data_IF_856875263154
#
_entry.id   IF_856875263154
#
_cell.length_a   1.000
_cell.length_b   1.000
_cell.length_c   1.000
_cell.angle_alpha   90.00
_cell.angle_beta   90.00
_cell.angle_gamma   90.00
#
_symmetry.space_group_name_H-M   'P 1'
#
loop_
_entity.id
_entity.type
_entity.pdbx_description
1 polymer ?
#
# COMPACT_ATOMS: atom_id res chain seq x y z
N UNK A 1 -1.27 -24.34 -24.23
CA UNK A 1 -0.59 -24.19 -23.42
C UNK A 1 -0.45 -22.62 -23.28
N UNK A 2 -1.43 -21.49 -22.24
CA UNK A 2 -1.51 -20.44 -22.09
C UNK A 2 0.01 -20.02 -22.08
N UNK A 3 0.16 -18.56 -22.57
CA UNK A 3 1.44 -18.10 -22.39
C UNK A 3 1.72 -17.55 -21.01
N UNK A 4 2.96 -17.65 -20.41
CA UNK A 4 3.32 -17.39 -18.61
C UNK A 4 2.88 -16.21 -18.36
N UNK A 5 3.36 -15.89 -19.56
CA UNK A 5 3.39 -14.18 -19.66
C UNK A 5 1.59 -13.84 -19.51
N UNK A 6 1.00 -14.06 -19.79
CA UNK A 6 -0.57 -14.26 -19.66
C UNK A 6 -0.80 -14.67 -17.94
N UNK A 7 -0.79 -15.73 -17.57
CA UNK A 7 -0.80 -16.42 -16.52
C UNK A 7 -0.29 -15.55 -15.56
N UNK A 8 1.05 -15.06 -15.70
CA UNK A 8 1.61 -14.00 -14.58
C UNK A 8 0.87 -12.46 -14.37
N UNK A 9 0.48 -12.10 -15.73
CA UNK A 9 -0.62 -11.26 -15.24
C UNK A 9 -1.44 -11.13 -14.90
N UNK A 10 -2.46 -12.05 -15.14
CA UNK A 10 -3.85 -12.56 -14.44
C UNK A 10 -3.43 -12.58 -12.87
N UNK A 11 -2.38 -13.35 -12.71
CA UNK A 11 -1.99 -13.34 -11.10
C UNK A 11 -1.73 -11.78 -10.42
N UNK A 12 -1.20 -11.37 -11.05
CA UNK A 12 -0.84 -10.16 -10.45
C UNK A 12 -2.10 -8.83 -10.20
N UNK A 13 -2.88 -9.05 -11.40
CA UNK A 13 -3.95 -8.40 -11.57
C UNK A 13 -5.33 -8.61 -10.51
N UNK A 14 -5.54 -10.36 -10.19
CA UNK A 14 -6.80 -10.38 -9.23
C UNK A 14 -5.76 -10.20 -8.04
N UNK A 15 -4.61 -10.13 -7.97
CA UNK A 15 -3.99 -9.82 -6.69
C UNK A 15 -3.80 -8.22 -5.96
N UNK A 16 -3.80 -7.35 -6.62
CA UNK A 16 -4.25 -6.13 -7.41
C UNK A 16 -4.96 -5.14 -6.19
N UNK A 17 -6.08 -5.99 -6.61
CA UNK A 17 -7.32 -4.76 -4.87
C UNK A 17 -6.77 -5.91 -3.48
N UNK A 18 -5.83 -6.56 -3.59
CA UNK A 18 -5.22 -7.02 -2.63
C UNK A 18 -4.48 -6.42 -1.87
N UNK A 19 -3.13 -5.79 -2.73
CA UNK A 19 -1.96 -4.49 -2.42
C UNK A 19 -2.70 -3.40 -2.18
N UNK A 20 -4.38 -2.88 -2.80
CA UNK A 20 -4.77 -1.86 -1.96
C UNK A 20 -5.19 -2.09 -1.04
N UNK A 21 -5.94 -3.18 -0.50
CA UNK A 21 -6.32 -3.24 1.01
C UNK A 21 -5.12 -3.05 1.98
N UNK A 22 -4.05 -3.73 1.55
CA UNK A 22 -2.70 -3.58 1.99
C UNK A 22 -2.21 -2.27 2.53
N UNK A 23 -2.56 -1.44 1.01
CA UNK A 23 -2.22 0.04 1.53
C UNK A 23 -3.10 0.85 2.67
N UNK A 24 -4.29 0.39 2.59
CA UNK A 24 -5.43 1.03 3.45
C UNK A 24 -5.34 0.81 4.73
N UNK A 25 -4.63 -0.43 4.94
CA UNK A 25 -4.39 -1.60 5.93
C UNK A 25 -3.30 -0.89 6.33
N UNK A 26 -1.78 -0.50 5.88
CA UNK A 26 -0.86 -0.05 6.49
C UNK A 26 -0.89 1.74 6.72
N UNK A 27 -1.87 1.91 5.65
CA UNK A 27 -2.26 3.57 6.59
C UNK A 27 -3.03 3.82 7.51
N UNK A 28 -3.90 2.90 8.05
CA UNK A 28 -4.69 2.97 9.04
C UNK A 28 -4.13 2.93 10.19
N UNK A 29 -3.19 1.85 10.34
CA UNK A 29 -2.38 1.82 11.39
C UNK A 29 -1.59 3.22 11.60
N UNK A 30 -0.71 3.60 10.97
CA UNK A 30 -0.06 4.79 11.04
C UNK A 30 -0.86 6.17 11.53
N UNK A 31 -2.30 5.96 10.89
CA UNK A 31 -2.97 6.88 11.50
C UNK A 31 -3.76 6.83 12.74
N UNK A 32 -4.19 5.54 12.88
CA UNK A 32 -4.37 5.51 14.07
C UNK A 32 -3.88 5.65 15.46
N UNK A 33 -2.30 5.66 14.81
CA UNK A 33 -1.57 5.79 15.77
C UNK A 33 -0.78 7.30 16.19
N UNK A 34 -1.10 8.11 15.12
CA UNK A 34 -0.81 9.54 15.31
C UNK A 34 -1.94 10.22 16.37
N UNK A 35 -3.27 9.63 16.00
CA UNK A 35 -4.46 9.70 16.51
C UNK A 35 -4.76 9.38 17.89
N UNK A 36 -4.28 8.64 18.28
CA UNK A 36 -3.67 8.18 19.64
C UNK A 36 -2.56 8.78 20.66
N UNK A 37 -1.66 8.81 19.97
CA UNK A 37 -0.58 10.02 20.21
C UNK A 37 -1.13 11.29 20.70
N UNK A 38 -1.96 11.96 19.67
CA UNK A 38 -2.01 13.22 20.45
C UNK A 38 -3.51 13.18 21.51
N UNK A 39 -4.15 12.11 21.53
CA UNK A 39 -4.77 11.47 22.54
C UNK A 39 -4.60 11.44 23.90
N UNK A 40 -3.48 10.80 23.59
CA UNK A 40 -2.44 9.98 24.90
C UNK A 40 -2.25 11.78 25.60
N UNK A 41 -1.39 12.26 24.43
CA UNK A 41 -0.71 13.71 25.06
C UNK A 41 -1.53 15.04 25.73
N UNK A 42 -3.24 14.83 24.86
CA UNK A 42 -3.88 15.88 25.64
C UNK A 42 -4.17 15.22 27.10
N UNK A 43 -4.17 14.06 27.51
CA UNK A 43 -4.92 13.52 28.74
C UNK A 43 -3.02 14.01 29.56
N UNK A 44 -2.01 13.87 29.35
CA UNK A 44 -0.94 13.82 29.93
C UNK A 44 -0.69 13.07 30.51
N UNK A 45 -1.08 11.80 29.48
CA UNK A 45 -0.42 10.76 29.63
C UNK A 45 1.50 10.39 29.16
N UNK A 46 1.89 9.50 29.11
CA UNK A 46 2.95 8.97 28.14
C UNK A 46 2.64 7.89 27.12
N UNK A 47 3.53 8.47 26.20
CA UNK A 47 3.26 7.19 24.74
C UNK A 47 4.09 6.13 24.73
N UNK A 48 3.02 5.25 24.98
CA UNK A 48 3.88 3.79 24.61
C UNK A 48 4.92 3.34 23.55
N UNK A 49 5.87 2.42 23.96
CA UNK A 49 6.53 1.66 22.43
C UNK A 49 5.81 1.37 21.74
N UNK A 50 4.70 0.31 21.84
CA UNK A 50 4.05 0.08 21.15
C UNK A 50 3.49 0.83 20.38
N UNK A 51 2.67 2.05 20.71
CA UNK A 51 2.39 3.33 19.35
C UNK A 51 3.34 4.05 18.55
N UNK A 52 4.53 4.10 19.05
CA UNK A 52 5.66 4.80 18.78
C UNK A 52 5.87 3.50 17.11
N UNK A 53 6.07 2.47 17.45
CA UNK A 53 6.77 1.82 16.11
C UNK A 53 5.19 1.12 15.52
N UNK A 54 4.10 1.15 15.73
CA UNK A 54 2.99 1.38 15.24
C UNK A 54 3.22 2.95 13.77
N UNK A 55 3.69 3.65 14.51
CA UNK A 55 3.47 5.03 13.26
C UNK A 55 5.20 4.86 12.63
N UNK A 56 6.33 4.59 13.07
CA UNK A 56 7.31 4.41 12.66
C UNK A 56 7.23 2.79 11.17
N UNK A 57 6.79 1.78 11.88
CA UNK A 57 7.07 0.64 10.99
C UNK A 57 5.93 0.72 10.21
N UNK A 58 5.04 1.45 10.54
CA UNK A 58 3.56 1.49 9.82
C UNK A 58 4.05 1.86 8.46
N UNK A 59 4.79 3.16 8.85
CA UNK A 59 4.89 4.43 7.33
C UNK A 59 5.70 3.77 6.73
N UNK A 60 7.39 2.65 7.03
CA UNK A 60 7.91 1.98 6.50
C UNK A 60 7.19 1.05 5.63
N UNK A 61 6.25 0.52 6.07
CA UNK A 61 5.92 -0.72 5.20
C UNK A 61 4.35 0.57 4.47
N UNK A 62 3.74 1.10 4.84
CA UNK A 62 3.44 2.02 3.58
C UNK A 62 3.66 2.44 2.45
N UNK A 63 5.04 2.90 2.72
CA UNK A 63 6.16 3.38 1.88
C UNK A 63 5.94 2.56 0.37
N UNK A 64 6.55 0.80 0.94
CA UNK A 64 6.80 -0.45 0.33
C UNK A 64 5.46 -0.61 -0.76
N UNK A 65 4.28 -0.98 0.05
CA UNK A 65 3.00 -0.74 -0.21
C UNK A 65 2.54 -0.18 -1.73
N UNK A 66 3.21 1.12 -1.73
CA UNK A 66 2.89 2.30 -2.63
C UNK A 66 4.38 1.96 -4.34
N UNK A 67 5.57 1.36 -3.69
CA UNK A 67 6.28 0.56 -4.76
C UNK A 67 5.80 -0.16 -5.23
N UNK A 68 5.21 -1.27 -4.29
CA UNK A 68 4.61 -2.78 -4.90
C UNK A 68 3.12 -2.00 -6.43
N UNK A 69 2.36 -1.47 -5.73
CA UNK A 69 1.22 -0.97 -6.08
C UNK A 69 1.73 -0.67 -7.88
N UNK A 70 2.81 0.59 -7.40
CA UNK A 70 3.51 0.99 -8.67
C UNK A 70 3.94 0.35 -9.83
N UNK A 71 5.07 -0.61 -9.43
CA UNK A 71 5.48 -1.41 -10.12
C UNK A 71 4.30 -2.61 -11.06
N UNK A 72 3.36 -3.36 -10.26
CA UNK A 72 2.17 -3.92 -10.10
C UNK A 72 1.64 -3.43 -11.46
N UNK A 73 1.14 -2.07 -11.46
CA UNK A 73 0.17 -1.39 -12.43
C UNK A 73 0.42 -1.59 -14.18
N UNK A 74 1.97 -1.33 -13.99
CA UNK A 74 2.88 -2.39 -15.80
C UNK A 74 2.28 -3.77 -15.81
N UNK A 75 2.36 -4.26 -14.54
CA UNK A 75 2.47 -6.12 -15.28
C UNK A 75 0.76 -6.05 -15.34
N UNK A 76 -0.51 -5.43 -14.96
CA UNK A 76 -2.15 -5.14 -14.92
C UNK A 76 -2.14 -4.43 -16.32
N UNK A 77 -1.53 -2.97 -16.81
CA UNK A 77 -2.27 -2.37 -17.81
C UNK A 77 -1.14 -2.52 -18.73
N UNK A 78 -0.27 -2.70 -18.74
CA UNK A 78 0.49 -2.91 -19.41
C UNK A 78 1.14 -1.34 -19.97
N UNK A 79 0.59 -0.75 -18.63
CA UNK A 79 1.11 0.81 -18.85
C UNK A 79 1.83 1.37 -18.12
N UNK A 80 3.30 2.05 -17.77
CA UNK A 80 4.28 2.07 -16.82
C UNK A 80 3.71 3.30 -16.18
N UNK A 81 3.53 2.97 -14.50
CA UNK A 81 2.88 4.06 -13.99
C UNK A 81 4.57 4.61 -13.34
N UNK A 82 4.52 6.04 -14.15
CA UNK A 82 6.47 6.30 -13.82
C UNK A 82 6.24 7.21 -12.05
N UNK A 83 7.09 7.06 -11.32
CA UNK A 83 7.99 8.22 -10.61
C UNK A 83 7.47 9.67 -10.64
N UNK A 84 7.82 10.13 -12.04
CA UNK A 84 7.32 11.23 -12.29
C UNK A 84 6.28 11.83 -12.42
N UNK A 85 5.39 10.76 -12.61
CA UNK A 85 3.67 11.28 -12.31
C UNK A 85 3.46 11.24 -11.26
N UNK A 86 4.00 10.48 -10.31
CA UNK A 86 3.69 10.12 -8.63
C UNK A 86 4.78 11.42 -8.16
N UNK A 87 4.94 11.71 -8.28
CA UNK A 87 6.28 13.32 -7.71
C UNK A 87 5.83 14.21 -7.98
N UNK A 88 4.35 14.52 -9.19
CA UNK A 88 3.49 16.01 -9.07
C UNK A 88 2.43 15.86 -8.12
N UNK A 89 1.71 14.55 -7.45
CA UNK A 89 1.35 14.82 -6.27
C UNK A 89 1.92 15.33 -5.19
N UNK A 90 0.72 15.60 -4.25
CA UNK A 90 1.02 16.31 -2.84
C UNK A 90 2.15 15.02 -1.94
N UNK A 91 2.70 15.87 -1.56
CA UNK A 91 3.98 15.22 -0.91
C UNK A 91 4.68 14.03 -2.18
N UNK A 92 4.31 13.70 -3.09
CA UNK A 92 4.97 12.66 -4.02
C UNK A 92 6.23 12.68 -4.19
N UNK A 93 7.29 13.82 -4.46
CA UNK A 93 8.30 13.83 -4.49
C UNK A 93 9.36 13.39 -3.40
N UNK A 94 8.45 13.90 -1.50
CA UNK A 94 9.32 13.42 -0.51
C UNK A 94 8.59 12.03 -0.21
N UNK A 95 7.70 11.55 -0.49
CA UNK A 95 7.32 10.17 -0.47
C UNK A 95 8.09 9.08 -1.66
N UNK A 96 8.84 9.73 -2.69
CA UNK A 96 9.61 9.06 -3.10
C UNK A 96 10.81 8.70 -2.88
N UNK A 97 11.69 9.70 -2.16
CA UNK A 97 12.83 10.13 -1.79
C UNK A 97 13.14 9.41 -0.34
N UNK A 98 11.89 9.75 0.55
CA UNK A 98 12.33 8.88 1.70
C UNK A 98 12.36 7.20 1.78
N UNK A 99 11.40 6.92 1.03
CA UNK A 99 10.97 4.72 0.58
C UNK A 99 12.74 4.97 0.27
N UNK A 100 13.30 5.51 -0.98
CA UNK A 100 14.62 5.12 -1.07
C UNK A 100 15.51 5.50 0.16
N UNK A 101 15.38 6.29 1.02
CA UNK A 101 16.31 6.50 1.99
C UNK A 101 15.74 5.48 3.32
N UNK A 102 14.95 4.78 3.66
CA UNK A 102 14.71 3.58 4.73
C UNK A 102 14.99 2.71 3.89
N UNK A 103 14.22 2.26 2.84
CA UNK A 103 15.26 0.94 2.14
C UNK A 103 16.33 0.72 1.90
N UNK A 104 17.28 1.82 0.87
CA UNK A 104 18.73 1.31 0.91
C UNK A 104 19.54 2.19 1.84
N UNK A 105 19.39 2.98 2.85
CA UNK A 105 20.37 3.85 3.60
C UNK A 105 19.83 3.32 4.81
N UNK A 106 18.24 2.56 5.45
CA UNK A 106 18.48 2.73 6.56
C UNK A 106 18.38 3.39 7.79
N UNK A 107 17.55 4.40 6.79
CA UNK A 107 17.74 5.82 7.46
C UNK A 107 16.07 5.86 8.17
N UNK A 108 15.76 6.35 9.48
CA UNK A 108 14.65 6.25 9.95
C UNK A 108 14.17 8.30 9.90
N UNK A 109 13.13 7.91 9.01
CA UNK A 109 12.93 8.97 8.43
C UNK A 109 12.03 9.73 9.16
N UNK A 110 11.08 8.86 10.41
CA UNK A 110 10.40 9.72 11.26
C UNK A 110 11.27 10.13 12.39
N UNK A 111 11.82 11.15 12.71
CA UNK A 111 12.87 11.48 13.63
C UNK A 111 12.79 12.47 14.56
N UNK A 112 11.14 12.68 14.69
CA UNK A 112 10.71 14.43 15.89
C UNK A 112 9.40 13.65 16.19
N UNK A 113 9.30 14.43 17.61
CA UNK A 113 7.76 13.91 17.92
C UNK A 113 7.45 14.91 19.13
N UNK A 114 6.34 16.16 18.70
CA UNK A 114 6.60 16.96 19.68
C UNK A 114 5.19 16.80 19.81
N UNK A 115 4.17 17.93 20.92
CA UNK A 115 2.90 17.90 21.43
C UNK A 115 1.78 16.93 20.56
N UNK A 116 2.25 15.66 20.66
CA UNK A 116 1.53 14.77 20.30
C UNK A 116 1.43 14.44 18.72
N UNK A 117 2.28 14.64 18.35
CA UNK A 117 1.87 14.52 16.64
C UNK A 117 3.26 14.14 16.31
N UNK A 118 3.99 13.13 15.39
CA UNK A 118 4.89 12.75 14.87
C UNK A 118 5.87 13.82 13.55
N UNK A 119 6.87 13.78 13.35
CA UNK A 119 7.87 14.73 12.20
C UNK A 119 9.17 14.14 11.88
N UNK A 120 9.60 14.20 10.79
CA UNK A 120 10.69 14.64 10.00
C UNK A 120 11.19 15.69 10.19
N UNK A 121 12.05 16.19 11.29
CA UNK A 121 12.49 17.11 11.67
C UNK A 121 13.68 17.99 10.99
N UNK A 122 14.36 16.80 10.49
CA UNK A 122 15.28 16.87 9.78
C UNK A 122 15.64 16.60 7.91
N UNK A 123 16.02 17.80 7.45
CA UNK A 123 16.55 17.14 6.40
C UNK A 123 17.21 15.62 5.92
N UNK A 124 16.64 14.91 4.88
CA UNK A 124 17.36 13.76 4.90
C UNK A 124 18.65 13.71 3.85
N UNK A 125 19.43 13.44 4.13
CA UNK A 125 20.89 13.64 3.10
C UNK A 125 21.53 12.12 2.83
N UNK A 126 21.02 11.38 1.81
CA UNK A 126 21.40 10.33 1.25
C UNK A 126 22.99 10.76 -0.12
N UNK A 127 23.00 8.87 -0.41
CA UNK A 127 23.36 9.14 -1.90
C UNK A 127 22.61 8.41 -2.98
N UNK A 128 22.86 9.01 -3.89
CA UNK A 128 22.08 7.86 -5.05
C UNK A 128 22.80 7.21 -5.64
N UNK A 129 22.34 6.43 -6.68
CA UNK A 129 23.28 5.33 -7.02
C UNK A 129 24.25 5.52 -8.08
N UNK A 130 24.54 6.68 -7.86
CA UNK A 130 25.80 7.44 -8.51
C UNK A 130 26.86 8.28 -7.67
N UNK A 131 26.95 7.79 -6.62
CA UNK A 131 27.14 8.45 -5.06
C UNK A 131 27.04 9.99 -5.07
N UNK A 132 26.18 10.51 -5.88
CA UNK A 132 25.86 12.25 -5.67
C UNK A 132 24.43 12.24 -4.49
N UNK A 133 24.75 13.31 -3.56
CA UNK A 133 24.51 13.85 -2.70
C UNK A 133 23.32 14.20 -2.98
N UNK A 134 22.24 13.84 -2.75
CA UNK A 134 20.39 14.11 -2.68
C UNK A 134 19.95 14.57 -1.06
N UNK A 135 19.34 15.62 -1.08
CA UNK A 135 19.25 16.84 -0.14
C UNK A 135 17.94 16.34 -0.16
N UNK A 136 16.78 15.33 0.83
CA UNK A 136 15.34 16.16 0.78
C UNK A 136 14.84 16.63 1.89
N UNK A 137 14.26 17.85 1.72
CA UNK A 137 14.04 18.92 2.52
C UNK A 137 13.01 18.43 3.63
N UNK A 138 12.77 18.34 4.99
CA UNK A 138 11.93 18.09 5.91
C UNK A 138 10.19 18.70 5.54
N UNK A 139 9.88 18.19 5.32
CA UNK A 139 7.99 18.59 5.31
C UNK A 139 8.06 19.29 6.26
N UNK A 140 6.84 20.30 6.20
CA UNK A 140 6.24 21.25 7.45
C UNK A 140 5.17 20.53 8.12
N UNK A 141 4.37 19.53 7.52
CA UNK A 141 3.17 18.69 7.82
C UNK A 141 3.20 17.51 8.55
N UNK A 142 2.77 17.21 9.22
CA UNK A 142 3.08 16.23 10.37
C UNK A 142 2.41 14.75 9.50
N UNK A 143 3.47 13.81 9.92
CA UNK A 143 3.00 12.41 9.60
C UNK A 143 1.94 12.11 8.53
N UNK A 144 0.83 12.69 10.16
CA UNK A 144 -0.40 12.23 10.05
C UNK A 144 -1.37 12.80 8.32
N UNK A 145 -1.04 14.20 8.27
CA UNK A 145 -1.12 14.84 7.12
C UNK A 145 -0.97 14.90 6.11
N UNK A 146 0.78 14.34 5.73
CA UNK A 146 1.78 13.92 4.68
C UNK A 146 0.91 12.49 3.66
N UNK A 147 0.34 11.89 4.91
CA UNK A 147 0.17 10.01 4.93
C UNK A 147 -1.25 10.31 4.00
N UNK A 148 -1.96 10.99 5.28
CA UNK A 148 -3.39 11.04 4.12
C UNK A 148 -3.37 11.62 2.97
N UNK A 149 -2.59 12.74 2.82
CA UNK A 149 -3.29 13.94 1.26
C UNK A 149 -2.34 12.92 0.30
N UNK A 150 -0.88 12.47 0.28
CA UNK A 150 -0.59 11.69 -0.42
C UNK A 150 -1.28 10.41 -0.71
N UNK A 151 -1.71 9.89 0.49
CA UNK A 151 -2.68 8.35 -0.05
C UNK A 151 -4.10 8.49 -1.05
N UNK A 152 -4.46 9.65 -0.64
CA UNK A 152 -5.43 10.61 -1.48
C UNK A 152 -5.27 10.49 -2.79
N UNK A 153 -4.43 10.90 -3.16
CA UNK A 153 -3.52 11.86 -4.52
C UNK A 153 -3.41 10.20 -5.23
N UNK A 154 -2.69 9.49 -4.40
CA UNK A 154 -1.96 8.42 -5.35
C UNK A 154 -2.78 7.24 -5.61
N UNK A 155 -4.16 7.16 -4.77
CA UNK A 155 -5.27 6.61 -4.92
C UNK A 155 -6.09 7.10 -6.21
N UNK A 156 -6.53 8.03 -6.95
CA UNK A 156 -6.98 8.64 -7.29
C UNK A 156 -6.42 8.72 -8.48
N UNK A 157 -4.58 8.43 -8.32
CA UNK A 157 -3.91 8.41 -10.13
C UNK A 157 -3.79 7.33 -10.23
N UNK A 158 -3.75 6.09 -9.38
CA UNK A 158 -3.93 4.04 -9.80
C UNK A 158 -5.37 4.40 -10.19
N UNK A 159 -6.43 4.68 -9.65
CA UNK A 159 -7.89 4.66 -9.87
C UNK A 159 -8.16 5.13 -11.65
N UNK A 160 -8.08 6.10 -11.55
CA UNK A 160 -7.78 6.99 -13.67
C UNK A 160 -6.62 6.59 -14.32
N UNK A 161 -5.77 5.71 -13.68
CA UNK A 161 -4.80 4.75 -14.38
C UNK A 161 -5.39 3.72 -14.77
N UNK A 162 -5.99 3.07 -14.09
CA UNK A 162 -6.71 1.64 -14.34
C UNK A 162 -8.16 1.77 -15.15
N UNK A 163 -8.76 3.36 -14.99
CA UNK A 163 -9.97 3.23 -15.71
C UNK A 163 -9.60 3.42 -17.04
N UNK A 164 -8.36 4.24 -17.63
CA UNK A 164 -8.20 3.78 -18.54
C UNK A 164 -7.52 3.09 -19.65
N UNK A 165 -6.96 2.31 -18.67
CA UNK A 165 -6.64 1.32 -19.63
C UNK A 165 -7.63 -0.27 -19.97
N UNK A 166 -6.76 -0.62 -21.35
CA UNK A 166 -7.79 -1.56 -22.07
C UNK A 166 -8.00 -2.94 -21.30
N UNK A 167 -9.13 -3.21 -21.06
CA UNK A 167 -9.65 -3.98 -20.26
C UNK A 167 -9.39 -5.56 -20.95
N UNK A 168 -8.75 -6.27 -20.57
CA UNK A 168 -8.08 -7.66 -21.94
C UNK A 168 -9.11 -8.83 -20.73
N UNK A 169 -9.71 -9.63 -21.55
CA UNK A 169 -10.64 -10.24 -20.86
C UNK A 169 -10.14 -11.54 -20.39
N UNK A 170 -8.82 -11.91 -20.98
CA UNK A 170 -8.29 -13.18 -19.72
C UNK A 170 -8.25 -12.88 -18.76
N UNK A 171 -8.30 -11.71 -18.41
CA UNK A 171 -7.88 -11.46 -16.77
C UNK A 171 -8.89 -11.66 -15.82
N UNK A 172 -10.09 -11.73 -16.97
CA UNK A 172 -11.42 -12.12 -15.69
C UNK A 172 -11.59 -13.97 -15.46
N UNK A 173 -10.34 -14.65 -15.51
CA UNK A 173 -10.39 -15.69 -15.31
C UNK A 173 -10.15 -16.32 -14.26
N UNK A 174 -9.75 -17.75 -13.57
CA UNK A 174 -9.42 -17.71 -12.36
C UNK A 174 -7.61 -17.77 -12.46
N UNK A 175 -7.24 -17.39 -11.05
CA UNK A 175 -5.79 -17.66 -11.18
C UNK A 175 -4.98 -18.76 -10.64
N UNK A 176 -5.57 -19.68 -10.32
CA UNK A 176 -6.16 -21.13 -9.76
C UNK A 176 -6.31 -22.06 -11.57
N UNK A 177 -5.32 -22.47 -11.61
CA UNK A 177 -5.28 -24.20 -12.62
C UNK A 177 -5.26 -25.27 -11.35
N UNK A 178 -6.65 -25.74 -11.69
CA UNK A 178 -6.35 -27.10 -10.92
C UNK A 178 -5.46 -28.03 -11.37
N UNK A 179 -5.79 -27.87 -12.62
CA UNK A 179 -4.49 -29.19 -13.02
C UNK A 179 -3.13 -28.95 -12.63
N UNK A 180 -2.57 -27.68 -12.47
CA UNK A 180 -1.06 -27.09 -12.47
C UNK A 180 -1.56 -27.30 -10.41
N UNK A 181 -1.58 -27.21 -10.19
CA UNK A 181 -2.42 -27.14 -8.93
C UNK A 181 -2.14 -28.72 -8.28
N UNK A 182 -3.17 -29.70 -8.73
CA UNK A 182 -3.07 -31.38 -8.84
C UNK A 182 -1.46 -31.83 -8.94
N UNK A 183 -1.10 -31.66 -10.12
CA UNK A 183 0.64 -31.57 -10.77
C UNK A 183 1.23 -31.57 -9.19
N UNK A 184 1.60 -29.99 -9.00
CA UNK A 184 2.36 -29.42 -7.99
C UNK A 184 2.22 -30.87 -6.49
N UNK A 185 1.18 -31.04 -6.03
CA UNK A 185 0.66 -31.75 -4.99
C UNK A 185 0.82 -33.22 -5.13
N UNK A 186 1.02 -33.55 -6.80
CA UNK A 186 1.51 -35.31 -6.90
C UNK A 186 3.11 -34.87 -7.10
N UNK A 187 3.60 -34.13 -7.22
CA UNK A 187 5.09 -33.77 -7.63
C UNK A 187 6.33 -33.52 -6.68
N UNK A 188 5.54 -32.90 -5.72
CA UNK A 188 6.46 -31.93 -4.90
C UNK A 188 6.63 -32.61 -3.55
N UNK A 189 8.03 -32.32 -3.47
CA UNK A 189 8.16 -32.89 -2.09
C UNK A 189 8.25 -32.65 -0.90
N UNK A 190 7.59 -31.12 -0.90
CA UNK A 190 7.58 -30.09 0.00
C UNK A 190 5.97 -30.30 0.89
N UNK A 191 5.12 -31.02 -0.10
CA UNK A 191 3.85 -30.87 0.20
C UNK A 191 3.35 -32.43 0.90
N UNK A 192 2.88 -32.08 2.83
CA UNK A 192 2.58 -32.73 3.71
C UNK A 192 1.66 -33.86 2.82
N UNK A 193 1.67 -35.20 3.81
CA UNK A 193 0.56 -36.11 2.81
C UNK A 193 -0.50 -35.83 3.50
N UNK A 194 -1.05 -34.87 4.49
CA UNK A 194 -2.86 -34.70 4.96
C UNK A 194 -2.96 -33.63 3.90
N UNK A 195 -2.35 -33.08 2.87
CA UNK A 195 -2.57 -31.69 2.29
C UNK A 195 -2.92 -32.57 1.02
N UNK A 196 -2.49 -33.63 0.57
CA UNK A 196 -2.31 -34.71 -0.73
C UNK A 196 -3.52 -35.18 -0.52
N UNK A 197 -4.09 -35.96 1.01
CA UNK A 197 -4.90 -36.50 1.19
C UNK A 197 -6.05 -35.58 0.92
N UNK A 198 -6.22 -34.56 1.51
CA UNK A 198 -7.32 -33.28 1.75
C UNK A 198 -7.61 -32.77 0.25
N UNK A 199 -6.54 -32.55 -0.19
CA UNK A 199 -7.16 -32.49 -2.06
C UNK A 199 -7.65 -33.30 -2.85
N UNK A 200 -7.49 -34.91 -2.62
CA UNK A 200 -7.63 -35.73 -3.06
C UNK A 200 -9.14 -35.86 -2.85
N UNK A 201 -9.84 -35.45 -1.40
CA UNK A 201 -11.03 -35.57 -0.69
C UNK A 201 -12.10 -34.53 -1.58
N UNK A 202 -11.39 -33.27 -1.46
CA UNK A 202 -12.17 -32.18 -1.44
C UNK A 202 -12.16 -31.23 -3.13
N UNK A 203 -11.55 -32.48 -4.39
CA UNK A 203 -11.12 -32.09 -5.54
C UNK A 203 -12.17 -31.78 -6.39
N UNK A 204 -13.30 -32.69 -6.12
CA UNK A 204 -14.49 -31.57 -7.06
C UNK A 204 -15.46 -30.79 -6.59
N UNK A 205 -15.31 -30.38 -5.47
CA UNK A 205 -15.88 -29.33 -4.72
C UNK A 205 -15.05 -28.02 -5.03
N UNK A 206 -13.80 -27.92 -4.62
CA UNK A 206 -12.71 -27.10 -5.25
C UNK A 206 -12.96 -26.82 -6.66
N UNK A 207 -13.10 -27.73 -7.88
CA UNK A 207 -13.55 -27.84 -9.17
C UNK A 207 -14.68 -26.71 -9.65
N UNK A 208 -15.98 -26.75 -8.53
CA UNK A 208 -17.08 -26.39 -8.81
C UNK A 208 -17.03 -24.64 -8.58
N UNK A 209 -16.45 -25.02 -7.06
CA UNK A 209 -16.39 -23.88 -6.38
C UNK A 209 -15.39 -22.56 -7.35
N UNK A 210 -14.09 -23.02 -7.89
CA UNK A 210 -13.48 -22.22 -9.16
C UNK A 210 -14.38 -21.90 -10.27
N UNK A 211 -15.43 -22.59 -10.75
CA UNK A 211 -16.46 -22.12 -12.14
C UNK A 211 -16.75 -20.52 -11.39
N UNK A 212 -17.69 -20.89 -10.14
CA UNK A 212 -18.85 -20.02 -9.56
C UNK A 212 -18.02 -18.45 -9.92
N UNK A 213 -16.89 -18.67 -9.59
CA UNK A 213 -16.12 -17.16 -8.89
C UNK A 213 -16.10 -16.57 -10.12
N UNK A 214 -16.81 -15.36 -10.60
CA UNK A 214 -16.34 -14.37 -11.15
C UNK A 214 -15.47 -13.12 -10.75
N UNK A 215 -14.37 -13.98 -11.63
CA UNK A 215 -12.94 -12.39 -11.97
C UNK A 215 -13.34 -10.96 -12.43
N UNK A 216 -13.31 -9.92 -11.43
CA UNK A 216 -13.50 -8.77 -12.29
C UNK A 216 -12.10 -7.80 -11.51
N UNK A 217 -10.76 -8.32 -12.05
CA UNK A 217 -9.53 -7.68 -11.02
C UNK A 217 -9.40 -6.22 -11.05
N UNK A 218 -10.02 -5.26 -12.11
CA UNK A 218 -9.79 -4.53 -12.11
C UNK A 218 -10.87 -3.46 -11.76
N UNK A 219 -12.45 -3.69 -11.83
CA UNK A 219 -12.94 -3.37 -10.88
C UNK A 219 -13.13 -3.64 -9.36
N UNK A 220 -12.48 -4.84 -8.99
CA UNK A 220 -12.44 -4.88 -7.83
C UNK A 220 -11.48 -4.38 -7.14
N UNK A 221 -10.16 -3.77 -8.00
CA UNK A 221 -9.30 -3.05 -7.46
C UNK A 221 -9.63 -1.58 -7.19
N UNK A 222 -10.60 -1.09 -8.21
CA UNK A 222 -11.30 0.50 -8.11
C UNK A 222 -12.35 0.58 -7.21
N UNK A 223 -12.91 -0.52 -7.07
CA UNK A 223 -14.02 -0.72 -5.27
C UNK A 223 -12.79 -0.39 -3.86
N UNK A 224 -11.95 -0.74 -4.43
CA UNK A 224 -10.95 -1.24 -3.04
C UNK A 224 -10.11 0.48 -2.94
N UNK A 225 -10.19 0.76 -4.11
CA UNK A 225 -9.26 2.37 -4.26
C UNK A 225 -10.27 3.41 -3.57
N UNK A 226 -11.53 3.27 -4.10
CA UNK A 226 -12.41 3.89 -3.40
C UNK A 226 -13.08 3.88 -1.73
N UNK A 227 -12.84 3.01 -2.04
CA UNK A 227 -13.24 2.91 0.11
C UNK A 227 -11.66 3.49 0.87
N UNK A 228 -10.33 3.47 0.26
CA UNK A 228 -9.63 3.93 0.72
C UNK A 228 -9.24 5.60 0.52
N UNK A 229 -9.87 6.00 -0.74
CA UNK A 229 -9.98 7.52 -0.65
C UNK A 229 -11.66 7.93 0.11
N UNK A 230 -12.35 7.42 0.54
CA UNK A 230 -13.31 7.70 1.49
C UNK A 230 -13.04 7.60 2.79
N UNK A 231 -12.08 6.85 2.75
CA UNK A 231 -11.48 6.72 4.40
C UNK A 231 -10.16 7.70 4.28
N UNK A 232 -9.85 8.47 3.67
CA UNK A 232 -8.90 9.95 3.88
C UNK A 232 -9.63 10.79 3.66
N UNK A 233 -11.21 10.55 3.13
CA UNK A 233 -11.82 11.76 3.39
C UNK A 233 -12.42 12.12 4.66
N UNK A 234 -12.93 10.95 5.01
CA UNK A 234 -13.66 10.69 6.23
C UNK A 234 -12.85 11.11 7.65
N UNK A 235 -11.56 10.73 7.55
CA UNK A 235 -10.41 11.00 8.66
C UNK A 235 -9.80 12.14 8.73
N UNK A 236 -9.68 12.98 7.18
CA UNK A 236 -9.35 14.57 7.33
C UNK A 236 -10.51 15.24 8.01
N UNK A 237 -12.46 15.08 7.51
CA UNK A 237 -13.15 15.66 8.37
C UNK A 237 -13.11 15.63 9.87
N UNK A 238 -13.15 14.58 10.38
CA UNK A 238 -12.66 14.44 11.39
C UNK A 238 -11.79 14.86 12.17
N UNK A 239 -10.94 15.39 11.91
CA UNK A 239 -9.66 15.93 12.22
C UNK A 239 -10.29 17.56 13.01
N UNK A 240 -9.88 17.77 14.42
CA UNK A 240 -9.93 19.02 14.50
C UNK A 240 -9.69 19.91 14.00
N UNK A 241 -10.06 20.86 12.93
CA UNK A 241 -9.27 22.36 12.14
C UNK A 241 -9.73 23.12 13.04
N UNK A 242 -8.99 23.77 13.43
CA UNK A 242 -8.93 25.18 14.17
C UNK A 242 -9.43 25.38 15.45
N UNK A 243 -8.96 25.02 16.52
CA UNK A 243 -9.06 25.69 17.79
C UNK A 243 -8.60 26.80 18.60
N UNK A 244 -6.88 27.00 17.76
CA UNK A 244 -5.78 27.39 17.93
C UNK A 244 -5.55 28.87 17.28
N UNK A 245 -6.60 29.19 16.39
CA UNK A 245 -6.29 30.64 15.96
C UNK A 245 -6.92 31.98 16.79
N UNK A 246 -7.02 31.66 17.93
CA UNK A 246 -7.90 32.97 18.85
C UNK A 246 -7.17 33.06 19.76
N UNK A 247 -5.90 32.46 20.39
CA UNK A 247 -5.20 32.78 21.63
C UNK A 247 -4.02 33.47 20.99
N UNK A 248 -3.90 34.68 20.54
CA UNK A 248 -3.04 35.38 20.67
C UNK A 248 -3.31 36.84 20.87
N UNK A 249 -2.58 37.39 21.84
CA UNK A 249 -3.21 38.34 22.70
C UNK A 249 -3.06 39.80 21.81
#
# INVERSE_FOLDING_TARGET
MEDFSVRHRRFVANYFAGKVKELHFQLAIVINGCDQSLKIFTRGDEISRGNNRAVLYGFSAFTNVIQTLKDSVKTVTNEQLDWSKISLLRHGSFMHNVRNAATHDGNPVINGWADGRYFIATKIIRLDARNKIVEVPAPIEDVRAICLEFAKDFCHLLRETLLAAEIVDDLKESMFDIAAVEEAFANSTLIPDFARELLANTRDELKNSLKEIKYDPIADAIRELDVAIQYCDSVTALSPASDFENSVD
#
